data_IF_990004995456
#
_entry.id   IF_990004995456
#
_cell.length_a   1.000
_cell.length_b   1.000
_cell.length_c   1.000
_cell.angle_alpha   90.00
_cell.angle_beta   90.00
_cell.angle_gamma   90.00
#
_symmetry.space_group_name_H-M   'P 1'
#
loop_
_entity.id
_entity.type
_entity.pdbx_description
1 polymer ?
#
# COMPACT_ATOMS: atom_id res chain seq x y z
N UNK A 1 -2.33 9.27 -11.63
CA UNK A 1 -3.83 8.73 -11.89
C UNK A 1 -2.98 7.28 -11.05
N UNK A 2 -4.43 6.81 -9.88
CA UNK A 2 -4.44 5.67 -9.28
C UNK A 2 -3.71 4.14 -10.03
N UNK A 3 -4.35 4.20 -11.71
CA UNK A 3 -3.61 2.96 -12.10
C UNK A 3 -1.88 3.48 -12.12
N UNK A 4 -1.42 4.02 -12.14
CA UNK A 4 -0.16 4.58 -12.92
C UNK A 4 0.76 4.31 -11.17
N UNK A 5 -0.06 4.30 -10.35
CA UNK A 5 0.49 4.40 -8.56
C UNK A 5 0.45 2.55 -8.91
N UNK A 6 -0.58 2.23 -9.33
CA UNK A 6 -0.70 0.89 -9.49
C UNK A 6 0.39 0.20 -9.81
N UNK A 7 0.54 0.30 -10.95
CA UNK A 7 1.36 -0.03 -11.91
C UNK A 7 3.00 0.15 -11.80
N UNK A 8 3.09 1.36 -10.91
CA UNK A 8 4.75 1.75 -10.52
C UNK A 8 5.28 0.61 -9.06
N UNK A 9 4.03 0.37 -8.32
CA UNK A 9 4.05 -0.68 -7.16
C UNK A 9 4.17 -1.92 -7.38
N UNK A 10 3.25 -2.34 -8.53
CA UNK A 10 3.38 -3.98 -8.66
C UNK A 10 4.23 -4.37 -9.61
N UNK A 11 5.08 -3.30 -10.48
CA UNK A 11 5.34 -4.10 -11.70
C UNK A 11 6.76 -3.32 -11.68
N UNK A 12 6.91 -2.33 -11.01
CA UNK A 12 8.50 -1.42 -11.09
C UNK A 12 9.24 -1.24 -10.37
N UNK A 13 8.56 -0.94 -8.81
CA UNK A 13 8.88 -0.51 -7.87
C UNK A 13 10.12 -1.16 -7.07
N UNK A 14 9.80 -2.33 -7.38
CA UNK A 14 11.22 -3.60 -6.66
C UNK A 14 12.39 -3.28 -7.73
N UNK A 15 12.10 -4.15 -8.69
CA UNK A 15 13.06 -4.38 -9.78
C UNK A 15 13.92 -2.51 -10.07
N UNK A 16 13.36 -1.46 -9.91
CA UNK A 16 14.19 -0.41 -10.12
C UNK A 16 14.69 0.16 -8.82
N UNK A 17 14.43 0.02 -7.21
CA UNK A 17 14.72 0.63 -6.42
C UNK A 17 15.53 -0.57 -5.69
N UNK A 18 15.80 -1.98 -6.52
CA UNK A 18 16.90 -2.93 -6.20
C UNK A 18 18.50 -2.16 -6.07
N UNK A 19 18.53 -1.39 -7.51
CA UNK A 19 20.07 -0.70 -7.16
C UNK A 19 20.09 0.60 -6.17
N UNK A 20 19.09 1.18 -5.90
CA UNK A 20 19.23 2.61 -5.12
C UNK A 20 18.98 2.29 -3.61
N UNK A 21 18.94 1.22 -3.16
CA UNK A 21 18.08 0.90 -2.42
C UNK A 21 18.68 -0.49 -1.35
N UNK A 22 18.94 -0.12 -0.01
CA UNK A 22 19.75 -1.52 0.62
C UNK A 22 18.93 -2.09 0.65
N UNK A 23 19.36 -3.38 1.01
CA UNK A 23 18.56 -4.84 1.42
C UNK A 23 17.22 -4.26 2.32
N UNK A 24 17.21 -3.77 3.76
CA UNK A 24 16.53 -3.34 4.79
C UNK A 24 15.21 -2.68 4.03
N UNK A 25 15.93 -2.02 3.22
CA UNK A 25 14.82 -0.67 2.73
C UNK A 25 13.79 -1.27 1.62
N UNK A 26 14.59 -1.85 0.74
CA UNK A 26 13.73 -3.10 -0.10
C UNK A 26 12.63 -3.77 0.19
N UNK A 27 13.06 -4.57 1.17
CA UNK A 27 12.28 -5.26 2.03
C UNK A 27 11.14 -4.45 2.98
N UNK A 28 11.16 -3.59 3.66
CA UNK A 28 10.24 -2.99 4.15
C UNK A 28 9.09 -2.32 3.13
N UNK A 29 9.58 -1.71 1.91
CA UNK A 29 9.21 -1.81 0.62
C UNK A 29 8.47 -2.89 0.31
N UNK A 30 8.67 -4.00 -0.18
CA UNK A 30 8.49 -5.50 -0.10
C UNK A 30 6.83 -5.75 0.21
N UNK A 31 7.21 -5.02 1.47
CA UNK A 31 5.12 -5.28 2.23
C UNK A 31 4.36 -5.03 1.91
N UNK A 32 4.60 -3.04 1.48
CA UNK A 32 3.40 -2.95 0.75
C UNK A 32 3.03 -3.50 -0.85
N UNK A 33 4.55 -3.65 -1.43
CA UNK A 33 3.76 -4.37 -2.86
C UNK A 33 3.72 -5.69 -2.97
N UNK A 34 3.35 -6.27 -1.78
CA UNK A 34 2.74 -7.88 -1.45
C UNK A 34 1.35 -7.44 -1.35
N UNK A 35 0.95 -6.59 -0.45
CA UNK A 35 -0.21 -5.73 0.41
C UNK A 35 -1.11 -5.33 -0.66
N UNK A 36 -0.86 -4.61 -1.27
CA UNK A 36 -1.14 -4.01 -2.44
C UNK A 36 -1.45 -4.95 -4.01
N UNK A 37 -0.95 -6.01 -4.09
CA UNK A 37 -1.25 -7.45 -5.12
C UNK A 37 -2.18 -7.95 -4.08
N UNK A 38 -2.35 -8.57 -3.19
CA UNK A 38 -3.31 -9.18 -2.46
C UNK A 38 -4.64 -8.43 -2.84
N UNK A 39 -4.76 -7.39 -1.96
CA UNK A 39 -5.62 -6.08 -2.55
C UNK A 39 -6.68 -6.02 -3.61
N UNK A 40 -5.45 -6.45 -5.29
CA UNK A 40 -6.20 -6.07 -6.12
C UNK A 40 -6.45 -8.04 -6.89
N UNK A 41 -6.45 -8.42 -6.02
CA UNK A 41 -7.23 -9.55 -6.37
C UNK A 41 -8.53 -9.71 -6.88
N UNK A 42 -9.23 -10.20 -7.26
CA UNK A 42 -11.15 -10.20 -7.49
C UNK A 42 -11.49 -10.82 -6.95
N UNK A 43 -10.81 -11.86 -6.05
CA UNK A 43 -11.56 -13.16 -4.78
C UNK A 43 -10.34 -12.82 -3.77
N UNK A 44 -10.28 -12.76 -2.51
CA UNK A 44 -9.89 -12.72 -1.65
C UNK A 44 -10.17 -13.31 0.16
N UNK A 45 -9.31 -14.36 0.41
CA UNK A 45 -9.93 -14.60 1.01
C UNK A 45 -9.64 -14.42 2.69
N UNK A 46 -10.67 -14.70 3.76
CA UNK A 46 -10.06 -14.43 5.19
C UNK A 46 -8.80 -14.60 5.44
N UNK A 47 -8.24 -15.15 5.04
CA UNK A 47 -6.49 -15.93 5.20
C UNK A 47 -5.45 -14.63 4.97
N UNK A 48 -6.02 -14.34 3.74
CA UNK A 48 -5.41 -13.22 2.99
C UNK A 48 -5.68 -12.01 3.28
N UNK A 49 -6.88 -11.63 3.31
CA UNK A 49 -7.43 -10.12 4.62
C UNK A 49 -6.31 -10.32 5.66
N UNK A 50 -5.86 -11.23 6.61
CA UNK A 50 -5.17 -11.29 7.51
C UNK A 50 -3.62 -10.81 7.17
N UNK A 51 -2.87 -11.75 6.06
CA UNK A 51 -1.95 -11.39 5.68
C UNK A 51 -1.90 -10.52 4.64
N UNK A 52 -3.03 -9.30 4.13
CA UNK A 52 -2.92 -8.02 4.26
C UNK A 52 -2.67 -7.02 5.25
N UNK A 53 -3.22 -7.55 6.12
CA UNK A 53 -3.33 -6.29 7.54
C UNK A 53 -1.57 -6.58 8.03
N UNK A 54 -1.20 -7.83 8.18
CA UNK A 54 0.40 -7.91 8.56
C UNK A 54 1.45 -7.43 7.75
N UNK A 55 0.96 -7.45 6.63
CA UNK A 55 1.98 -7.25 5.83
C UNK A 55 1.87 -5.35 5.80
N UNK A 56 0.77 -4.85 6.00
CA UNK A 56 0.74 -3.26 6.11
C UNK A 56 1.46 -2.74 7.71
N UNK A 57 1.34 -3.71 9.03
CA UNK A 57 1.74 -3.28 9.90
C UNK A 57 3.15 -3.55 9.65
N UNK A 58 3.91 -4.47 9.39
CA UNK A 58 5.33 -4.40 9.26
C UNK A 58 5.99 -3.60 8.15
N UNK A 59 4.62 -3.12 7.25
CA UNK A 59 5.38 -2.00 6.62
C UNK A 59 5.93 -0.97 7.49
N UNK A 60 4.39 -0.67 8.08
CA UNK A 60 4.35 0.56 8.72
C UNK A 60 5.15 0.64 10.19
N UNK A 61 5.82 -0.63 10.68
CA UNK A 61 6.64 -1.00 11.40
C UNK A 61 8.34 -0.08 11.48
N UNK A 62 8.32 -0.62 10.06
CA UNK A 62 9.41 -0.22 9.14
C UNK A 62 9.71 1.24 8.98
N UNK A 63 8.66 1.56 8.37
CA UNK A 63 8.50 3.18 8.31
C UNK A 63 8.52 3.95 9.54
N UNK A 64 7.82 3.31 10.87
CA UNK A 64 8.06 3.90 11.49
C UNK A 64 9.55 4.17 12.63
N UNK A 65 10.17 3.37 12.51
CA UNK A 65 11.62 2.74 12.54
C UNK A 65 12.65 3.68 11.85
N UNK A 66 12.80 3.61 10.64
CA UNK A 66 13.43 4.65 9.26
C UNK A 66 13.22 5.44 9.05
N UNK A 67 12.25 6.22 9.03
CA UNK A 67 11.88 7.64 8.43
C UNK A 67 11.43 8.33 9.71
N UNK A 68 10.39 7.57 10.64
CA UNK A 68 9.84 8.51 11.76
C UNK A 68 11.37 8.82 12.67
N UNK A 69 11.13 7.71 12.99
CA UNK A 69 12.56 7.47 14.11
C UNK A 69 12.13 8.03 15.52
N UNK A 70 11.11 8.18 15.86
CA UNK A 70 10.26 8.47 17.18
C UNK A 70 11.12 9.79 17.18
N UNK A 71 11.03 10.75 16.71
CA UNK A 71 11.50 12.00 16.80
C UNK A 71 10.27 12.97 16.02
N UNK A 72 10.26 14.18 17.05
CA UNK A 72 8.99 15.04 16.93
C UNK A 72 9.41 15.82 15.93
N UNK A 73 10.23 16.23 15.56
CA UNK A 73 11.00 17.33 14.83
C UNK A 73 10.45 16.68 13.35
N UNK A 74 10.13 15.09 13.01
CA UNK A 74 9.94 14.57 11.80
C UNK A 74 8.73 14.54 11.68
N UNK A 75 7.60 14.83 13.00
CA UNK A 75 5.97 14.54 12.27
C UNK A 75 5.46 14.73 10.70
N UNK A 76 5.72 15.47 10.27
CA UNK A 76 5.65 15.55 9.18
C UNK A 76 5.39 14.61 8.27
N UNK A 77 6.48 13.41 8.45
CA UNK A 77 6.41 12.39 8.15
C UNK A 77 5.23 11.25 8.29
N UNK A 78 4.77 11.56 9.26
CA UNK A 78 3.68 10.87 9.86
C UNK A 78 2.14 11.35 9.54
N UNK A 79 2.13 10.95 7.93
CA UNK A 79 0.80 11.35 7.22
C UNK A 79 -0.33 10.60 7.62
N UNK A 80 -1.63 11.05 7.75
CA UNK A 80 -2.53 10.36 7.52
C UNK A 80 -3.43 8.84 6.75
N UNK A 81 -2.37 8.93 5.91
CA UNK A 81 -2.83 7.88 4.55
C UNK A 81 -1.83 6.84 4.81
N UNK A 82 -0.88 7.38 5.87
CA UNK A 82 -0.73 5.59 6.75
C UNK A 82 -1.35 4.79 7.91
N UNK A 83 -1.98 6.10 8.34
CA UNK A 83 -3.34 5.32 9.73
C UNK A 83 -4.11 4.52 8.71
N UNK A 84 -4.65 5.12 7.78
CA UNK A 84 -5.27 5.00 6.75
C UNK A 84 -4.62 3.18 6.13
N UNK A 85 -3.75 3.17 6.17
CA UNK A 85 -3.42 1.43 5.45
C UNK A 85 -3.46 0.63 6.58
N UNK A 86 -3.65 1.08 8.12
CA UNK A 86 -3.92 0.59 8.98
C UNK A 86 -5.21 -0.28 8.73
N UNK A 87 -6.30 0.38 8.29
CA UNK A 87 -7.35 0.30 8.12
C UNK A 87 -8.19 -0.87 6.84
N UNK A 88 -7.30 -0.40 5.94
CA UNK A 88 -7.31 -1.60 4.58
C UNK A 88 -8.01 -2.90 4.65
N UNK A 89 -7.49 -3.87 5.62
CA UNK A 89 -8.08 -5.10 5.46
C UNK A 89 -9.78 -4.93 6.46
N UNK A 90 -9.37 -4.57 7.37
CA UNK A 90 -10.90 -4.28 7.86
C UNK A 90 -12.30 -3.63 6.99
N UNK A 91 -11.17 -2.70 6.00
CA UNK A 91 -12.37 -2.29 4.59
C UNK A 91 -12.86 -2.97 3.85
N UNK A 92 -11.74 -4.09 3.41
CA UNK A 92 -11.88 -5.14 2.60
C UNK A 92 -12.84 -6.14 3.57
N UNK A 93 -12.96 -6.80 4.65
CA UNK A 93 -14.01 -7.19 5.95
C UNK A 93 -15.12 -6.83 5.69
N UNK A 94 -15.14 -5.10 5.86
CA UNK A 94 -16.66 -5.27 6.25
C UNK A 94 -17.26 -4.28 4.62
N UNK A 95 -16.83 -3.99 3.90
CA UNK A 95 -17.17 -3.33 2.36
C UNK A 95 -17.31 -4.41 1.24
N UNK A 96 -16.10 -5.79 1.71
CA UNK A 96 -16.02 -6.40 0.55
C UNK A 96 -14.15 -6.19 -0.39
N UNK A 97 -14.45 -7.32 -1.42
CA UNK A 97 -12.80 -7.03 -2.25
C UNK A 97 -12.70 -5.22 -2.71
N UNK A 98 -11.65 -5.25 -2.92
CA UNK A 98 -10.91 -3.60 -3.00
C UNK A 98 -11.84 -3.32 -4.58
N UNK A 99 -11.83 -3.81 -5.73
CA UNK A 99 -12.32 -3.80 -6.82
C UNK A 99 -13.95 -3.07 -6.77
N UNK A 100 -14.50 -3.13 -5.56
CA UNK A 100 -15.98 -2.65 -5.66
C UNK A 100 -16.10 -1.81 -5.38
N UNK A 101 -14.53 -0.72 -4.67
CA UNK A 101 -14.59 0.90 -4.28
C UNK A 101 -13.33 1.42 -4.66
N UNK A 102 -12.87 0.59 -5.61
CA UNK A 102 -11.89 1.23 -5.81
C UNK A 102 -11.62 2.89 -6.92
N UNK A 103 -10.64 3.18 -6.64
CA UNK A 103 -10.64 5.00 -7.82
C UNK A 103 -10.65 4.39 -9.04
N UNK A 104 -10.06 3.64 -9.65
CA UNK A 104 -9.81 2.79 -11.24
C UNK A 104 -10.87 3.72 -12.08
N UNK A 105 -12.36 3.25 -11.96
CA UNK A 105 -13.60 3.60 -12.86
C UNK A 105 -13.68 5.19 -12.76
N UNK A 106 -13.37 6.07 -11.38
CA UNK A 106 -13.87 7.04 -11.07
C UNK A 106 -12.89 7.52 -11.99
N UNK A 107 -11.42 7.48 -11.83
CA UNK A 107 -10.46 8.47 -12.61
C UNK A 107 -10.47 8.15 -13.87
N UNK A 108 -11.06 6.57 -14.76
CA UNK A 108 -11.16 6.84 -16.15
C UNK A 108 -12.07 7.35 -16.64
N UNK A 109 -13.28 7.50 -16.01
CA UNK A 109 -14.39 8.40 -15.81
C UNK A 109 -14.25 10.31 -16.74
N UNK A 110 -13.17 10.54 -15.41
CA UNK A 110 -13.20 12.10 -15.32
C UNK A 110 -11.87 12.21 -16.29
N UNK A 111 -11.35 11.10 -16.34
CA UNK A 111 -10.05 11.73 -17.97
C UNK A 111 -10.91 11.69 -19.20
N UNK A 112 -11.69 10.62 -19.31
CA UNK A 112 -12.95 11.06 -20.50
C UNK A 112 -13.52 12.50 -21.18
N UNK A 113 -14.10 13.14 -19.54
CA UNK A 113 -14.58 14.06 -20.09
C UNK A 113 -13.80 15.82 -19.75
N UNK A 114 -12.26 15.13 -19.57
CA UNK A 114 -11.38 16.25 -19.36
C UNK A 114 -10.60 17.04 -20.99
#
# INVERSE_FOLDING_TARGET
KAVEWRNWIILFSLPLLRKYLNKRHLQGWSNIVKAVKLCLEPVISEDQVDDVQQLLKKFLDYYEREYYQNNGQRLAACKISFHYLLHVADSIKYCGPSWTHWQFPMERVCGILQ
#
